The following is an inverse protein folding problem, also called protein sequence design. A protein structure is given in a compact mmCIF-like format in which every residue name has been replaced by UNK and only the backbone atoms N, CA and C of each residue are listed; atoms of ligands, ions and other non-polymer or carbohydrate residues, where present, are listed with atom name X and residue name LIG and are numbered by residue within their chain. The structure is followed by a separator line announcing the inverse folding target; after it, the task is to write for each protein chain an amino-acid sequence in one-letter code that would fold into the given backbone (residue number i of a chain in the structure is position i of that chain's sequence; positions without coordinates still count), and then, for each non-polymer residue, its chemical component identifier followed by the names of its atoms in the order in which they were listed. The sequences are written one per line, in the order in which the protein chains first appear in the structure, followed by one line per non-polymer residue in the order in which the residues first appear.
data_IF_196810109639
#
_entry.id   IF_196810109639
#
_cell.length_a   1.000
_cell.length_b   1.000
_cell.length_c   1.000
_cell.angle_alpha   90.00
_cell.angle_beta   90.00
_cell.angle_gamma   90.00
#
_symmetry.space_group_name_H-M   'P 1'
#
loop_
_entity.id
_entity.type
_entity.pdbx_description
1 polymer ?
#
# COMPACT_ATOMS: atom_id res chain seq x y z
N UNK A 1 108.82 55.29 -3.18
CA UNK A 1 107.99 54.20 -3.74
C UNK A 1 107.77 52.73 -3.10
N UNK A 2 107.00 51.91 -2.86
CA UNK A 2 106.77 50.98 -2.35
C UNK A 2 106.75 50.54 -0.73
N UNK A 3 105.42 50.64 -0.26
CA UNK A 3 104.95 50.20 1.16
C UNK A 3 103.00 50.30 0.98
N UNK A 4 102.65 49.31 0.05
CA UNK A 4 101.35 49.09 -0.64
C UNK A 4 100.74 47.43 -0.98
N UNK A 5 101.96 46.91 -0.75
CA UNK A 5 101.39 45.46 -1.33
C UNK A 5 100.84 44.23 0.03
N UNK A 6 101.16 44.46 1.48
CA UNK A 6 99.90 43.41 1.94
C UNK A 6 98.39 43.61 1.87
N UNK A 7 98.10 45.38 1.98
CA UNK A 7 96.84 44.99 2.30
C UNK A 7 95.90 45.34 1.17
N UNK A 8 96.21 45.28 -0.64
CA UNK A 8 95.69 44.71 -1.73
C UNK A 8 95.35 43.15 -1.77
N UNK A 9 96.34 42.30 -1.32
CA UNK A 9 96.07 41.16 -0.86
C UNK A 9 95.21 40.49 -0.51
N UNK A 10 94.88 41.77 1.08
CA UNK A 10 93.97 41.04 2.26
C UNK A 10 92.71 41.50 1.94
N UNK A 11 92.48 42.58 0.73
CA UNK A 11 90.86 43.04 0.45
C UNK A 11 90.63 41.89 -0.61
N UNK A 12 91.50 41.55 -1.82
CA UNK A 12 90.86 40.74 -2.43
C UNK A 12 90.58 39.59 -2.30
N UNK A 13 91.48 38.92 -0.76
CA UNK A 13 90.49 37.60 -0.07
C UNK A 13 89.66 37.67 0.52
N UNK A 14 89.33 38.96 1.24
CA UNK A 14 87.98 39.43 1.81
C UNK A 14 86.88 39.44 0.56
N UNK A 15 87.23 39.53 -0.49
CA UNK A 15 86.07 39.96 -1.45
C UNK A 15 85.73 38.59 -1.89
N UNK A 16 86.71 37.53 -2.13
CA UNK A 16 86.63 36.16 -2.67
C UNK A 16 85.77 35.46 -1.53
N UNK A 17 86.13 35.42 -0.51
CA UNK A 17 85.23 35.26 0.83
C UNK A 17 83.86 35.54 0.66
N UNK A 18 83.75 36.70 0.69
CA UNK A 18 82.48 37.49 0.64
C UNK A 18 81.49 37.31 -0.17
N UNK A 19 82.36 36.70 -1.40
CA UNK A 19 81.32 36.39 -2.66
C UNK A 19 80.97 34.66 -2.20
N UNK A 20 81.61 33.81 -2.19
CA UNK A 20 81.51 32.82 -1.91
C UNK A 20 80.51 32.30 -0.72
N UNK A 21 80.27 33.12 0.49
CA UNK A 21 79.47 33.41 1.42
C UNK A 21 78.17 33.75 1.21
N UNK A 22 78.38 34.67 -0.46
CA UNK A 22 76.74 34.98 -0.89
C UNK A 22 76.47 34.20 -1.55
N UNK A 23 77.08 33.27 -1.79
CA UNK A 23 76.79 32.31 -3.21
C UNK A 23 76.13 31.14 -2.02
N UNK A 24 76.34 30.86 -1.26
CA UNK A 24 76.31 29.51 -0.20
C UNK A 24 74.82 30.17 0.35
N UNK A 25 74.81 31.59 0.65
CA UNK A 25 73.52 32.43 1.54
C UNK A 25 72.49 32.21 0.32
N UNK A 26 72.43 32.45 -0.98
CA UNK A 26 71.56 32.21 -1.84
C UNK A 26 71.29 30.94 -1.93
N UNK A 27 71.93 29.89 -2.46
CA UNK A 27 71.95 28.45 -2.27
C UNK A 27 71.26 28.29 -1.56
N UNK A 28 71.71 28.56 -0.03
CA UNK A 28 70.50 27.96 1.01
C UNK A 28 69.23 28.42 0.99
N UNK A 29 68.77 29.96 0.57
CA UNK A 29 67.78 30.59 0.38
C UNK A 29 67.21 29.62 -0.90
N UNK A 30 67.21 29.79 -1.89
CA UNK A 30 66.78 28.86 -3.01
C UNK A 30 66.32 27.77 -2.59
N UNK A 31 67.18 26.94 -1.69
CA UNK A 31 66.66 25.96 -1.45
C UNK A 31 65.37 25.31 -0.37
N UNK A 32 65.70 26.74 1.02
CA UNK A 32 64.43 26.69 1.73
C UNK A 32 63.44 27.02 0.98
N UNK A 33 63.48 28.20 0.09
CA UNK A 33 62.52 28.72 -0.50
C UNK A 33 61.35 27.17 -1.22
N UNK A 34 62.26 26.50 -2.42
CA UNK A 34 61.62 25.28 -2.82
C UNK A 34 61.14 24.35 -2.14
N UNK A 35 61.74 23.94 -1.25
CA UNK A 35 60.97 23.22 0.77
C UNK A 35 59.36 23.85 0.88
N UNK A 36 59.86 24.87 0.98
CA UNK A 36 58.36 25.56 1.50
C UNK A 36 57.35 25.90 0.14
N UNK A 37 57.68 25.78 -0.86
CA UNK A 37 56.73 26.00 -2.33
C UNK A 37 56.45 23.81 -2.28
N UNK A 38 57.33 22.95 -2.34
CA UNK A 38 56.83 21.93 -1.84
C UNK A 38 55.64 21.80 -0.15
N UNK A 39 56.05 22.17 0.44
CA UNK A 39 55.14 21.99 1.84
C UNK A 39 53.72 22.13 1.69
N UNK A 40 53.89 23.31 0.61
CA UNK A 40 52.36 24.51 0.43
C UNK A 40 51.53 23.25 -0.50
N UNK A 41 52.39 22.59 -1.57
CA UNK A 41 52.10 21.98 -2.69
C UNK A 41 51.57 20.39 -2.01
N UNK A 42 51.95 19.83 -1.17
CA UNK A 42 51.64 18.99 -0.47
C UNK A 42 50.38 19.20 0.50
N UNK A 43 50.60 20.28 1.42
CA UNK A 43 49.34 21.11 2.17
C UNK A 43 48.11 20.61 1.15
N UNK A 44 48.36 21.70 0.03
CA UNK A 44 46.95 21.81 -0.47
C UNK A 44 46.16 20.64 -0.89
N UNK A 45 47.30 19.56 -1.34
CA UNK A 45 46.98 18.60 -2.00
C UNK A 45 46.21 17.37 -0.76
N UNK A 46 46.67 17.70 0.38
CA UNK A 46 46.23 17.11 1.64
C UNK A 46 44.89 17.26 2.10
N UNK A 47 44.62 18.59 1.84
CA UNK A 47 43.57 19.62 2.17
C UNK A 47 42.19 19.01 1.19
N UNK A 48 42.76 19.26 -0.12
CA UNK A 48 41.74 18.63 -1.42
C UNK A 48 41.73 17.16 -0.65
N UNK A 49 42.35 15.97 -0.52
CA UNK A 49 42.11 14.92 -0.14
C UNK A 49 40.78 14.74 1.12
N UNK A 50 40.97 15.46 2.12
CA UNK A 50 40.57 15.60 3.21
C UNK A 50 39.06 16.13 2.93
N UNK A 51 38.84 16.95 2.01
CA UNK A 51 37.64 17.77 1.62
C UNK A 51 36.60 16.91 1.01
N UNK A 52 37.27 16.01 0.01
CA UNK A 52 36.73 14.71 -0.75
C UNK A 52 36.30 14.09 0.08
N UNK A 53 37.05 13.96 0.98
CA UNK A 53 36.85 12.43 1.81
C UNK A 53 35.05 12.74 2.54
N UNK A 54 35.16 14.04 3.22
CA UNK A 54 34.39 14.61 4.05
C UNK A 54 32.83 14.94 3.11
N UNK A 55 33.37 15.13 1.90
CA UNK A 55 32.08 15.29 1.16
C UNK A 55 31.44 13.82 0.18
N UNK A 56 32.48 12.92 0.70
CA UNK A 56 32.15 11.48 0.69
C UNK A 56 31.49 10.87 1.61
N UNK A 57 31.68 11.21 2.77
CA UNK A 57 31.07 10.90 4.03
C UNK A 57 29.79 11.36 4.32
N UNK A 58 29.65 12.71 3.91
CA UNK A 58 28.50 13.68 4.19
C UNK A 58 27.34 12.85 2.95
N UNK A 59 27.66 12.43 1.97
CA UNK A 59 27.03 11.78 0.92
C UNK A 59 26.37 10.37 1.63
N UNK A 60 27.43 9.39 2.31
CA UNK A 60 26.97 7.78 2.57
C UNK A 60 26.23 7.96 3.57
N UNK A 61 26.51 9.00 4.32
CA UNK A 61 25.88 9.25 6.04
C UNK A 61 24.51 9.88 5.96
N UNK A 62 23.84 10.62 5.24
CA UNK A 62 22.80 10.87 4.38
C UNK A 62 22.09 9.64 3.42
N UNK A 63 22.71 9.16 2.84
CA UNK A 63 22.43 7.41 2.43
C UNK A 63 21.64 6.77 3.36
N UNK A 64 22.77 6.36 4.31
CA UNK A 64 22.40 5.74 5.62
C UNK A 64 21.59 5.70 6.43
N UNK A 65 20.91 7.31 7.00
CA UNK A 65 19.95 7.88 7.36
C UNK A 65 18.55 7.30 6.61
N UNK A 66 18.77 7.54 5.17
CA UNK A 66 17.42 7.47 4.60
C UNK A 66 17.16 5.86 4.02
N UNK A 67 18.45 4.84 4.17
CA UNK A 67 17.82 3.51 4.30
C UNK A 67 17.28 3.53 5.63
N UNK A 68 18.24 3.59 6.47
CA UNK A 68 17.50 3.44 7.75
C UNK A 68 16.03 3.52 8.14
N UNK A 69 15.88 5.02 7.38
CA UNK A 69 14.19 5.37 7.71
C UNK A 69 13.18 4.46 6.74
N UNK A 70 13.83 4.19 6.04
CA UNK A 70 13.18 2.85 4.99
C UNK A 70 12.79 1.78 5.44
N UNK A 71 13.86 1.39 5.96
CA UNK A 71 13.77 0.05 6.86
C UNK A 71 12.80 -0.19 8.03
N UNK A 72 13.08 0.93 8.59
CA UNK A 72 12.09 1.18 9.84
C UNK A 72 10.41 1.53 9.66
N UNK A 73 10.35 2.09 8.72
CA UNK A 73 9.17 1.70 8.12
C UNK A 73 8.81 0.52 7.24
N UNK A 74 9.60 -0.44 6.65
CA UNK A 74 8.99 -1.77 6.20
C UNK A 74 8.98 -2.65 7.36
N UNK A 75 9.45 -2.12 8.27
CA UNK A 75 9.34 -3.17 9.52
C UNK A 75 8.11 -3.30 10.53
N UNK A 76 7.64 -1.92 10.46
CA UNK A 76 6.63 -1.67 11.02
C UNK A 76 4.80 -2.15 10.02
N UNK A 77 5.29 -2.04 8.96
CA UNK A 77 4.47 -2.41 8.03
C UNK A 77 4.47 -4.28 7.96
N UNK A 78 5.50 -4.71 8.34
CA UNK A 78 6.13 -6.00 8.47
C UNK A 78 5.07 -6.60 9.82
N UNK A 79 5.15 -5.32 10.92
CA UNK A 79 4.39 -5.60 12.20
C UNK A 79 3.04 -5.77 12.17
N UNK A 80 2.43 -4.97 11.47
CA UNK A 80 0.90 -4.79 10.84
C UNK A 80 0.41 -6.28 9.85
N UNK A 81 1.12 -6.88 9.12
CA UNK A 81 0.81 -7.90 8.38
C UNK A 81 0.89 -8.86 9.11
N UNK A 82 1.99 -9.26 10.37
CA UNK A 82 2.03 -10.04 11.21
C UNK A 82 0.56 -10.05 12.30
N UNK A 83 0.24 -9.03 12.59
CA UNK A 83 -1.02 -8.59 13.64
C UNK A 83 -2.47 -8.53 12.89
N UNK A 84 -2.39 -8.60 11.60
CA UNK A 84 -3.63 -8.97 10.56
C UNK A 84 -3.83 -10.34 10.69
N UNK A 85 -2.36 -11.29 10.31
CA UNK A 85 -2.51 -12.84 10.30
C UNK A 85 -3.11 -13.32 11.65
N UNK A 86 -2.82 -13.04 12.71
CA UNK A 86 -2.97 -13.11 14.19
C UNK A 86 -4.15 -12.62 14.81
N UNK A 87 -4.94 -11.73 14.19
CA UNK A 87 -6.26 -11.10 14.69
C UNK A 87 -6.18 -10.46 15.49
N UNK A 88 -4.86 -9.47 15.55
CA UNK A 88 -4.69 -8.93 16.70
C UNK A 88 -5.25 -7.08 15.80
N UNK A 89 -4.93 -6.13 17.32
CA UNK A 89 -5.57 -5.01 16.87
C UNK A 89 -4.41 -4.10 16.28
N UNK A 90 -4.46 -3.89 15.22
CA UNK A 90 -3.83 -2.62 14.08
C UNK A 90 -3.23 -1.76 14.96
N UNK A 91 -4.27 -0.63 15.15
CA UNK A 91 -3.97 0.77 15.38
C UNK A 91 -2.76 1.56 15.64
N UNK A 92 -2.43 0.60 17.53
CA UNK A 92 -0.52 1.79 17.33
C UNK A 92 0.20 1.65 16.29
N UNK A 93 0.23 0.33 15.56
CA UNK A 93 1.10 0.10 14.46
C UNK A 93 1.11 0.82 12.87
N UNK A 94 -0.68 0.97 13.12
CA UNK A 94 -0.79 2.18 12.03
C UNK A 94 -1.08 3.88 12.00
N UNK A 95 -0.85 3.81 13.48
CA UNK A 95 -0.43 5.45 14.01
C UNK A 95 0.96 5.60 14.20
N UNK A 96 2.40 4.46 14.22
CA UNK A 96 3.47 4.90 14.14
C UNK A 96 3.70 4.49 13.07
N UNK A 97 3.03 4.42 11.39
CA UNK A 97 3.57 3.97 10.29
C UNK A 97 3.15 5.67 10.17
N UNK A 98 2.07 6.36 10.46
CA UNK A 98 1.36 7.62 9.83
C UNK A 98 2.46 8.51 10.01
N UNK A 99 2.83 8.61 11.73
CA UNK A 99 4.02 9.38 12.21
C UNK A 99 5.28 9.43 11.40
N UNK A 100 5.18 8.26 11.16
CA UNK A 100 6.75 7.71 10.61
C UNK A 100 6.64 8.21 9.02
N UNK A 101 5.37 7.94 8.36
CA UNK A 101 5.55 8.79 7.00
C UNK A 101 5.23 9.94 6.27
N UNK A 102 5.33 11.04 7.57
CA UNK A 102 5.06 12.31 7.57
C UNK A 102 6.02 12.81 5.95
N UNK A 103 7.38 12.11 6.07
CA UNK A 103 8.03 12.55 5.12
C UNK A 103 7.99 12.12 4.01
N UNK A 104 7.22 10.89 3.81
CA UNK A 104 6.40 10.74 2.62
C UNK A 104 4.90 11.07 1.90
N UNK A 105 4.63 12.57 1.44
CA UNK A 105 3.30 13.02 1.21
C UNK A 105 2.24 11.90 0.30
N UNK A 106 3.02 10.63 0.15
CA UNK A 106 2.07 9.96 -0.82
C UNK A 106 1.51 9.27 0.30
N UNK A 107 2.54 8.32 0.71
CA UNK A 107 2.30 7.52 1.93
C UNK A 107 1.51 8.13 3.30
N UNK A 108 1.79 8.75 3.65
CA UNK A 108 0.57 9.81 4.49
C UNK A 108 -0.56 10.66 3.83
N UNK A 109 -0.77 10.88 3.10
CA UNK A 109 -2.12 11.00 2.13
C UNK A 109 -2.84 9.68 2.07
N UNK A 110 -2.32 8.76 1.35
CA UNK A 110 -2.84 7.27 1.75
C UNK A 110 -3.35 6.63 2.61
N UNK A 111 -2.60 7.36 3.82
CA UNK A 111 -2.95 6.53 5.47
C UNK A 111 -4.05 7.66 6.12
N UNK A 112 -4.04 9.26 5.83
CA UNK A 112 -5.15 10.03 6.01
C UNK A 112 -6.48 9.83 5.78
N UNK A 113 -6.51 9.29 4.36
CA UNK A 113 -7.61 8.93 3.28
C UNK A 113 -8.31 7.63 3.95
N UNK A 114 -8.20 6.86 4.99
CA UNK A 114 -8.40 6.10 5.69
C UNK A 114 -10.00 6.42 5.97
N UNK A 115 -10.97 6.04 6.10
CA UNK A 115 -12.51 6.32 6.78
C UNK A 115 -12.11 6.17 8.18
N UNK A 116 -13.09 6.98 9.15
CA UNK A 116 -12.96 6.73 10.37
C UNK A 116 -13.60 5.54 10.96
N UNK A 117 -14.21 4.80 10.03
CA UNK A 117 -14.91 3.49 10.29
C UNK A 117 -13.95 2.55 10.17
N UNK A 118 -12.81 2.79 9.25
CA UNK A 118 -11.84 1.56 9.32
C UNK A 118 -10.47 2.21 10.42
N UNK A 119 -10.49 3.53 10.61
CA UNK A 119 -9.58 3.79 12.07
C UNK A 119 -9.93 3.37 13.36
N UNK A 120 -11.73 3.44 13.40
CA UNK A 120 -12.53 2.95 14.59
C UNK A 120 -12.65 1.30 14.49
N UNK A 121 -13.17 0.54 13.56
CA UNK A 121 -12.52 -1.27 13.75
C UNK A 121 -11.78 -1.98 13.64
N UNK A 122 -10.06 -0.93 13.73
CA UNK A 122 -8.97 -1.04 14.09
C UNK A 122 -8.72 -1.21 15.46
N UNK A 123 -9.60 -0.62 16.26
CA UNK A 123 -9.34 -0.77 17.88
C UNK A 123 -9.68 -2.00 17.92
N UNK A 124 -10.27 -3.02 16.87
CA UNK A 124 -10.64 -4.46 17.77
C UNK A 124 -9.69 -4.99 16.97
N UNK A 125 -9.54 -6.75 17.09
CA UNK A 125 -9.34 -7.48 16.39
C UNK A 125 -9.65 -7.50 15.34
N UNK A 126 -8.86 -7.07 14.13
CA UNK A 126 -9.06 -7.00 12.53
C UNK A 126 -9.45 -8.71 12.02
N UNK A 127 -10.35 -8.75 11.71
CA UNK A 127 -10.81 -10.91 11.31
C UNK A 127 -10.43 -10.59 10.23
N UNK A 128 -9.24 -12.11 9.87
CA UNK A 128 -8.56 -12.20 8.89
C UNK A 128 -9.56 -12.74 7.37
N UNK A 129 -8.76 -13.05 6.53
CA UNK A 129 -9.52 -13.19 5.45
C UNK A 129 -10.36 -15.14 5.73
N UNK A 130 -9.72 -15.96 6.27
CA UNK A 130 -10.14 -17.39 6.82
C UNK A 130 -11.74 -16.58 8.10
N UNK A 131 -11.45 -16.05 8.93
CA UNK A 131 -12.62 -15.32 9.43
C UNK A 131 -13.66 -14.88 9.37
N UNK A 132 -13.44 -14.00 7.84
CA UNK A 132 -14.22 -13.37 7.10
C UNK A 132 -15.28 -14.53 6.53
N UNK A 133 -14.41 -15.48 6.00
CA UNK A 133 -15.04 -16.77 5.38
C UNK A 133 -16.23 -16.98 6.00
N UNK A 134 -15.43 -17.98 7.57
CA UNK A 134 -16.53 -18.30 8.11
C UNK A 134 -17.62 -17.79 8.19
N UNK A 135 -17.12 -16.23 9.19
CA UNK A 135 -18.40 -15.05 9.16
C UNK A 135 -19.60 -15.42 8.40
N UNK A 136 -19.08 -14.95 6.63
CA UNK A 136 -19.83 -14.85 5.80
C UNK A 136 -20.77 -15.68 5.70
N UNK A 137 -20.38 -16.96 5.92
CA UNK A 137 -20.66 -18.52 5.35
C UNK A 137 -22.10 -19.12 6.33
N UNK A 138 -21.83 -18.22 7.72
CA UNK A 138 -22.57 -18.36 9.06
C UNK A 138 -23.88 -17.60 8.30
N UNK A 139 -23.63 -16.07 8.13
CA UNK A 139 -24.48 -15.09 7.90
C UNK A 139 -25.83 -15.64 6.51
N UNK A 140 -24.76 -16.10 5.61
CA UNK A 140 -25.48 -16.52 4.40
C UNK A 140 -26.62 -17.03 4.58
N UNK A 141 -27.13 -18.17 5.72
CA UNK A 141 -28.22 -18.57 6.32
C UNK A 141 -29.12 -17.75 6.70
N UNK A 142 -28.97 -16.74 7.13
CA UNK A 142 -29.49 -15.72 7.94
C UNK A 142 -29.88 -14.73 6.92
N UNK A 143 -29.34 -14.22 6.00
CA UNK A 143 -29.37 -13.32 4.53
C UNK A 143 -30.42 -14.48 3.31
N UNK A 144 -30.64 -15.64 3.55
CA UNK A 144 -31.50 -17.06 2.65
C UNK A 144 -32.80 -16.75 3.21
N UNK A 145 -32.76 -16.38 4.68
CA UNK A 145 -34.06 -16.68 5.56
C UNK A 145 -34.87 -15.40 5.26
N UNK A 146 -33.41 -14.14 5.16
CA UNK A 146 -34.68 -12.74 5.14
C UNK A 146 -35.16 -12.26 3.89
N UNK A 147 -34.26 -13.06 2.58
CA UNK A 147 -34.92 -12.82 1.27
C UNK A 147 -36.28 -13.37 1.00
N UNK A 148 -36.46 -14.59 1.53
CA UNK A 148 -37.87 -15.60 2.20
C UNK A 148 -39.10 -15.00 2.86
N UNK A 149 -38.53 -13.68 3.29
CA UNK A 149 -39.57 -12.97 4.22
C UNK A 149 -40.69 -11.87 2.79
N UNK A 150 -41.86 -12.07 3.01
CA UNK A 150 -42.41 -11.61 1.87
C UNK A 150 -42.75 -9.96 2.91
N UNK A 151 -43.03 -9.20 1.50
CA UNK A 151 -43.04 -7.60 2.35
C UNK A 151 -44.55 -7.49 3.34
N UNK A 152 -44.28 -6.77 3.95
CA UNK A 152 -45.54 -6.82 5.26
C UNK A 152 -46.62 -8.02 5.38
N UNK A 153 -45.68 -9.26 5.82
CA UNK A 153 -45.82 -10.56 6.01
C UNK A 153 -46.11 -10.91 7.63
N UNK A 154 -45.57 -10.06 8.49
CA UNK A 154 -46.04 -10.25 10.32
C UNK A 154 -45.50 -11.56 10.67
N UNK A 155 -45.43 -11.70 11.82
CA UNK A 155 -44.74 -12.96 12.56
C UNK A 155 -44.90 -14.44 11.94
N UNK A 156 -46.06 -14.61 10.92
CA UNK A 156 -46.45 -15.85 10.00
C UNK A 156 -45.28 -15.90 8.92
N UNK A 157 -44.54 -14.63 8.38
CA UNK A 157 -44.20 -14.66 7.50
C UNK A 157 -42.59 -14.80 8.09
N UNK A 158 -42.38 -14.20 9.16
CA UNK A 158 -40.58 -15.20 9.67
C UNK A 158 -40.83 -16.54 9.75
N UNK A 159 -41.58 -17.07 10.05
CA UNK A 159 -41.91 -18.70 10.63
C UNK A 159 -41.75 -19.45 8.95
N UNK A 160 -42.65 -18.94 7.88
CA UNK A 160 -42.72 -19.53 6.84
C UNK A 160 -41.11 -19.53 6.18
N UNK A 161 -40.77 -17.99 6.36
CA UNK A 161 -39.59 -18.12 6.08
C UNK A 161 -38.75 -18.69 6.63
N UNK A 162 -38.35 -19.32 7.73
CA UNK A 162 -37.68 -19.90 8.78
C UNK A 162 -37.55 -21.05 8.14
N UNK A 163 -39.16 -22.21 7.81
CA UNK A 163 -39.25 -23.21 7.40
C UNK A 163 -38.81 -23.58 5.90
N UNK A 164 -39.23 -22.79 4.85
CA UNK A 164 -38.48 -22.74 3.86
C UNK A 164 -37.24 -22.19 3.51
N UNK A 165 -36.33 -21.99 4.09
CA UNK A 165 -34.77 -21.31 4.40
C UNK A 165 -34.01 -22.89 4.80
N UNK A 166 -34.86 -23.45 5.63
CA UNK A 166 -34.21 -25.25 6.06
C UNK A 166 -34.09 -25.77 5.11
N UNK A 167 -35.09 -26.14 4.16
CA UNK A 167 -35.16 -26.98 3.19
C UNK A 167 -34.82 -26.66 1.67
N UNK A 168 -34.45 -25.02 2.04
CA UNK A 168 -33.10 -24.21 0.53
C UNK A 168 -31.67 -24.77 0.71
N UNK A 169 -31.65 -25.60 -0.14
CA UNK A 169 -30.36 -25.84 -0.47
C UNK A 169 -29.87 -24.57 -1.55
N UNK A 170 -28.69 -23.52 -1.13
CA UNK A 170 -28.22 -22.80 -2.13
C UNK A 170 -27.60 -23.51 -3.48
N UNK A 171 -28.48 -23.11 -4.43
CA UNK A 171 -27.90 -23.62 -6.02
C UNK A 171 -26.15 -23.60 -6.08
N UNK A 172 -25.35 -23.88 -6.30
CA UNK A 172 -24.33 -23.59 -6.56
C UNK A 172 -24.12 -23.05 -8.60
N UNK A 173 -24.55 -21.37 -8.24
CA UNK A 173 -23.93 -20.81 -9.59
C UNK A 173 -22.82 -20.32 -10.01
N UNK A 174 -22.09 -21.63 -11.18
CA UNK A 174 -20.83 -20.63 -11.56
C UNK A 174 -20.84 -19.33 -12.03
N UNK A 175 -19.95 -19.01 -12.11
CA UNK A 175 -19.90 -17.32 -12.67
C UNK A 175 -20.40 -17.42 -14.01
N UNK A 176 -20.97 -16.36 -14.62
CA UNK A 176 -20.78 -16.13 -16.39
C UNK A 176 -19.25 -16.36 -16.90
N UNK A 177 -18.37 -15.12 -15.69
CA UNK A 177 -17.04 -14.83 -16.73
C UNK A 177 -15.75 -15.23 -15.42
N UNK A 178 -14.74 -15.36 -15.90
CA UNK A 178 -13.31 -15.56 -15.40
C UNK A 178 -13.28 -14.30 -14.36
N UNK A 179 -12.80 -14.12 -13.52
CA UNK A 179 -12.64 -12.98 -12.63
C UNK A 179 -11.48 -12.21 -13.07
N UNK A 180 -10.69 -12.58 -13.75
CA UNK A 180 -9.63 -11.94 -14.60
C UNK A 180 -9.15 -11.38 -15.78
N UNK A 181 -10.31 -11.54 -16.28
CA UNK A 181 -10.56 -11.49 -17.91
C UNK A 181 -11.68 -10.53 -18.46
N UNK A 182 -12.81 -10.25 -16.81
CA UNK A 182 -13.56 -9.37 -17.29
C UNK A 182 -13.58 -7.88 -17.02
N UNK A 183 -13.57 -6.93 -17.65
CA UNK A 183 -13.63 -5.42 -16.99
C UNK A 183 -14.05 -5.09 -16.16
N UNK A 184 -16.13 -5.95 -15.72
CA UNK A 184 -16.91 -5.58 -14.55
C UNK A 184 -17.64 -6.52 -14.39
N UNK A 185 -16.63 -7.78 -13.30
CA UNK A 185 -17.40 -9.07 -13.04
C UNK A 185 -18.69 -8.74 -12.32
N UNK A 186 -18.88 -7.81 -11.46
CA UNK A 186 -20.00 -7.62 -10.64
C UNK A 186 -21.19 -6.85 -11.82
N UNK A 187 -21.14 -6.30 -13.29
CA UNK A 187 -22.31 -6.23 -13.88
C UNK A 187 -22.57 -7.67 -14.66
N UNK A 188 -21.50 -8.57 -14.72
CA UNK A 188 -21.81 -9.63 -15.39
C UNK A 188 -22.65 -10.39 -14.49
N UNK A 189 -22.36 -10.26 -12.82
CA UNK A 189 -23.03 -11.29 -12.13
C UNK A 189 -24.78 -10.71 -11.81
N UNK A 190 -24.46 -8.95 -11.92
CA UNK A 190 -25.69 -8.64 -11.71
C UNK A 190 -26.62 -8.81 -12.96
N UNK A 191 -26.25 -8.79 -14.18
CA UNK A 191 -27.12 -9.05 -15.04
C UNK A 191 -27.27 -10.86 -15.53
N UNK A 192 -26.56 -11.69 -14.79
CA UNK A 192 -26.92 -13.21 -14.68
C UNK A 192 -27.77 -13.33 -13.45
N UNK A 193 -28.11 -12.28 -12.74
CA UNK A 193 -28.62 -12.73 -11.99
C UNK A 193 -30.13 -12.03 -11.91
N UNK A 194 -30.03 -11.23 -12.52
CA UNK A 194 -31.60 -10.53 -13.04
C UNK A 194 -32.20 -11.77 -14.57
N UNK A 195 -30.82 -11.94 -15.18
CA UNK A 195 -31.67 -13.41 -16.45
C UNK A 195 -32.36 -14.17 -15.69
N UNK A 196 -31.99 -14.37 -14.38
CA UNK A 196 -32.15 -15.71 -13.03
C UNK A 196 -33.47 -14.98 -12.37
N UNK A 197 -33.59 -14.14 -12.54
CA UNK A 197 -35.12 -13.53 -11.80
C UNK A 197 -36.08 -13.60 -12.72
N UNK A 198 -35.72 -13.34 -14.31
CA UNK A 198 -36.61 -12.86 -15.64
C UNK A 198 -37.04 -13.85 -16.23
N UNK A 199 -36.77 -15.35 -15.61
CA UNK A 199 -37.37 -16.00 -16.64
C UNK A 199 -38.77 -16.46 -17.00
N UNK A 200 -39.38 -15.01 -16.91
CA UNK A 200 -40.65 -15.54 -17.54
C UNK A 200 -41.51 -14.05 -18.54
N UNK A 201 -40.21 -13.10 -19.05
CA UNK A 201 -40.51 -12.31 -19.93
C UNK A 201 -40.30 -12.40 -21.33
N UNK A 202 -39.95 -13.64 -21.70
CA UNK A 202 -39.59 -13.99 -23.05
C UNK A 202 -41.03 -14.99 -23.62
N UNK A 203 -41.82 -15.66 -22.44
CA UNK A 203 -43.12 -16.38 -22.82
C UNK A 203 -44.31 -15.54 -22.66
N UNK A 204 -44.15 -14.06 -22.28
CA UNK A 204 -45.07 -13.24 -22.00
C UNK A 204 -45.54 -12.14 -23.36
N UNK A 205 -44.54 -12.81 -24.69
CA UNK A 205 -45.11 -12.02 -25.79
C UNK A 205 -46.34 -13.12 -26.67
N UNK A 206 -46.48 -14.00 -25.99
CA UNK A 206 -47.63 -14.83 -26.97
C UNK A 206 -49.19 -14.97 -26.20
N UNK A 207 -49.47 -14.44 -24.62
CA UNK A 207 -50.31 -14.41 -24.11
C UNK A 207 -51.04 -13.12 -24.40
N UNK A 208 -51.15 -12.16 -24.88
CA UNK A 208 -51.68 -11.42 -25.30
C UNK A 208 -53.08 -10.56 -25.44
N UNK A 209 -53.99 -11.70 -24.41
CA UNK A 209 -55.13 -11.40 -23.92
C UNK A 209 -55.64 -11.59 -22.66
N UNK A 210 -55.89 -11.00 -21.90
CA UNK A 210 -57.59 -11.00 -21.15
C UNK A 210 -56.92 -11.16 -19.89
N UNK A 211 -56.84 -10.08 -18.60
CA UNK A 211 -57.22 -10.06 -17.64
C UNK A 211 -57.06 -8.60 -16.62
N UNK A 212 -57.58 -8.00 -16.10
CA UNK A 212 -57.45 -6.83 -15.30
C UNK A 212 -57.04 -7.45 -14.00
N UNK A 213 -56.18 -7.51 -12.90
CA UNK A 213 -55.98 -8.30 -12.11
C UNK A 213 -54.54 -7.32 -11.53
N UNK A 214 -55.28 -6.20 -10.63
CA UNK A 214 -53.93 -5.43 -9.86
C UNK A 214 -53.11 -5.73 -8.78
N UNK A 215 -53.58 -6.92 -8.57
CA UNK A 215 -53.00 -8.03 -7.20
C UNK A 215 -52.25 -8.89 -7.84
N UNK A 216 -51.49 -9.24 -9.35
CA UNK A 216 -50.69 -10.50 -9.50
C UNK A 216 -49.29 -10.06 -10.17
N UNK A 217 -49.11 -8.04 -10.46
CA UNK A 217 -47.92 -7.69 -10.62
C UNK A 217 -46.94 -8.13 -9.52
N UNK A 218 -47.50 -7.50 -8.09
CA UNK A 218 -46.77 -7.62 -7.24
C UNK A 218 -46.57 -8.70 -6.70
N UNK A 219 -46.95 -9.83 -7.03
CA UNK A 219 -46.59 -11.21 -6.30
C UNK A 219 -45.44 -11.28 -7.08
N UNK A 220 -45.70 -11.43 -8.62
CA UNK A 220 -44.85 -11.30 -9.40
C UNK A 220 -43.25 -10.76 -9.33
N UNK A 221 -43.55 -9.83 -9.35
CA UNK A 221 -42.32 -8.45 -8.91
C UNK A 221 -41.41 -9.23 -7.59
N UNK A 222 -42.46 -9.67 -6.41
CA UNK A 222 -41.96 -10.09 -5.46
C UNK A 222 -41.01 -11.74 -5.13
N UNK A 223 -41.45 -12.36 -6.47
CA UNK A 223 -40.71 -13.88 -6.37
C UNK A 223 -39.30 -13.59 -7.87
N UNK A 224 -39.73 -12.29 -8.41
CA UNK A 224 -38.25 -12.33 -9.37
C UNK A 224 -37.22 -11.35 -8.15
N UNK A 225 -37.79 -10.66 -7.33
CA UNK A 225 -36.65 -10.29 -6.26
C UNK A 225 -36.03 -10.94 -5.29
N UNK A 226 -36.80 -12.15 -5.15
CA UNK A 226 -36.07 -13.64 -4.61
C UNK A 226 -35.79 -14.33 -4.96
N UNK A 227 -35.75 -14.46 -6.63
CA UNK A 227 -34.88 -15.27 -7.02
C UNK A 227 -33.42 -14.37 -7.39
N UNK A 228 -33.26 -13.42 -7.75
CA UNK A 228 -32.53 -12.60 -7.93
C UNK A 228 -31.62 -12.44 -6.46
N UNK A 229 -31.97 -12.09 -5.42
CA UNK A 229 -31.41 -12.23 -4.02
C UNK A 229 -30.55 -13.51 -3.63
N UNK A 230 -30.88 -14.73 -4.02
CA UNK A 230 -30.94 -16.04 -3.90
C UNK A 230 -29.89 -16.49 -4.96
N UNK A 231 -29.80 -15.83 -5.96
CA UNK A 231 -29.13 -15.83 -7.28
C UNK A 231 -27.84 -15.24 -6.56
N UNK A 232 -28.01 -14.16 -6.18
CA UNK A 232 -26.74 -13.08 -5.36
C UNK A 232 -26.04 -13.72 -4.64
N UNK A 233 -26.66 -14.52 -3.37
CA UNK A 233 -25.96 -15.01 -2.46
C UNK A 233 -25.52 -16.31 -2.65
N UNK A 234 -25.77 -16.89 -3.87
CA UNK A 234 -24.89 -18.04 -4.64
C UNK A 234 -23.70 -17.83 -4.67
N UNK A 235 -23.30 -16.61 -5.98
CA UNK A 235 -22.23 -16.06 -6.31
C UNK A 235 -21.45 -15.27 -4.99
N UNK A 236 -22.03 -14.60 -4.22
CA UNK A 236 -21.44 -14.61 -2.84
C UNK A 236 -20.53 -15.48 -2.27
N UNK A 237 -21.46 -16.96 -2.08
CA UNK A 237 -20.71 -18.03 -1.44
C UNK A 237 -19.87 -18.65 -2.76
N UNK A 238 -19.79 -18.51 -3.55
CA UNK A 238 -18.91 -19.07 -4.37
C UNK A 238 -17.25 -18.72 -4.69
N UNK A 239 -17.83 -17.34 -4.41
CA UNK A 239 -16.28 -16.00 -4.66
C UNK A 239 -16.15 -16.26 -3.04
N UNK A 240 -16.95 -16.26 -2.19
CA UNK A 240 -15.97 -16.38 -0.61
C UNK A 240 -15.17 -18.01 -0.64
N UNK A 241 -15.53 -18.58 -1.35
CA UNK A 241 -15.51 -20.43 -0.96
C UNK A 241 -13.85 -20.16 -2.24
N UNK A 242 -14.12 -19.78 -2.64
CA UNK A 242 -12.53 -19.08 -4.02
C UNK A 242 -11.23 -18.11 -3.36
N UNK A 243 -11.75 -17.13 -2.25
CA UNK A 243 -11.23 -15.92 -1.50
C UNK A 243 -11.36 -15.21 -2.20
N UNK A 244 -12.30 -14.72 -3.26
CA UNK A 244 -12.13 -13.54 -4.12
C UNK A 244 -13.10 -12.40 -3.30
N UNK A 245 -12.66 -11.59 -1.77
CA UNK A 245 -13.36 -11.14 -1.29
C UNK A 245 -14.24 -9.59 -1.47
N UNK A 246 -13.42 -9.33 -2.79
CA UNK A 246 -13.82 -8.06 -3.42
C UNK A 246 -14.84 -8.53 -4.20
N UNK A 247 -15.44 -9.45 -4.82
CA UNK A 247 -15.97 -9.68 -5.64
C UNK A 247 -17.82 -10.04 -5.01
N UNK A 248 -17.20 -11.04 -3.65
CA UNK A 248 -17.98 -11.66 -2.92
C UNK A 248 -18.65 -10.08 -1.90
N UNK A 249 -18.05 -8.87 -1.75
CA UNK A 249 -18.68 -7.95 -1.20
C UNK A 249 -19.40 -7.33 -2.40
N UNK A 250 -19.19 -7.39 -3.42
CA UNK A 250 -19.89 -6.71 -4.49
C UNK A 250 -21.21 -7.33 -4.44
N UNK A 251 -21.42 -8.74 -4.47
CA UNK A 251 -22.35 -9.75 -4.70
C UNK A 251 -23.97 -9.37 -3.47
N UNK A 252 -22.88 -8.89 -2.44
CA UNK A 252 -23.87 -8.44 -1.11
C UNK A 252 -23.86 -7.26 -0.99
N UNK A 253 -23.68 -6.37 -1.76
CA UNK A 253 -23.99 -4.80 -2.15
C UNK A 253 -25.18 -4.75 -3.06
N UNK A 254 -25.46 -5.66 -3.67
CA UNK A 254 -26.17 -5.63 -5.10
C UNK A 254 -27.63 -6.48 -3.95
N UNK A 255 -27.42 -7.04 -2.95
CA UNK A 255 -29.01 -7.53 -2.74
C UNK A 255 -29.97 -6.14 -1.80
N UNK A 256 -31.40 -6.42 -2.04
CA UNK A 256 -32.35 -5.54 -1.97
C UNK A 256 -33.18 -6.56 -0.36
N UNK A 257 -33.92 -5.51 0.23
CA UNK A 257 -34.67 -5.43 1.04
C UNK A 257 -34.04 -5.91 2.39
N UNK A 258 -35.09 -7.16 3.13
CA UNK A 258 -34.43 -7.38 4.25
C UNK A 258 -32.89 -8.06 4.27
N UNK A 259 -32.39 -8.69 3.30
CA UNK A 259 -31.36 -9.16 2.88
C UNK A 259 -29.93 -8.31 2.93
N UNK A 260 -30.28 -7.30 2.38
CA UNK A 260 -29.59 -6.24 2.58
C UNK A 260 -29.28 -5.85 3.83
N UNK A 261 -30.34 -5.29 4.50
CA UNK A 261 -30.43 -5.17 5.63
C UNK A 261 -28.83 -6.07 7.00
N UNK A 262 -30.05 -7.64 6.63
CA UNK A 262 -28.79 -7.92 7.46
C UNK A 262 -27.58 -7.97 7.38
N UNK A 263 -27.56 -8.30 5.94
CA UNK A 263 -25.64 -8.59 5.02
C UNK A 263 -24.77 -7.28 5.52
N UNK A 264 -25.56 -5.97 6.21
CA UNK A 264 -24.74 -4.59 6.28
C UNK A 264 -23.70 -4.55 7.29
N UNK A 265 -23.64 -5.59 8.02
CA UNK A 265 -22.37 -5.80 9.18
C UNK A 265 -21.31 -6.40 8.53
N UNK A 266 -21.41 -7.64 7.74
CA UNK A 266 -20.64 -8.18 6.88
C UNK A 266 -20.01 -7.54 6.10
N UNK A 267 -21.04 -6.78 5.00
CA UNK A 267 -20.51 -5.28 4.56
C UNK A 267 -19.44 -4.74 4.98
N UNK A 268 -20.11 -4.19 5.85
CA UNK A 268 -19.00 -3.26 6.41
C UNK A 268 -17.38 -3.78 6.83
N UNK A 269 -17.71 -4.91 7.34
CA UNK A 269 -16.40 -5.42 7.67
C UNK A 269 -15.64 -5.92 6.75
N UNK A 270 -16.13 -6.66 5.59
CA UNK A 270 -15.42 -6.56 4.26
C UNK A 270 -14.81 -5.70 3.82
N UNK A 271 -15.40 -4.16 3.89
CA UNK A 271 -14.66 -2.83 3.37
C UNK A 271 -13.65 -2.75 4.31
N UNK A 272 -13.95 -2.44 5.76
CA UNK A 272 -12.84 -2.31 6.43
C UNK A 272 -11.14 -3.09 6.08
N UNK A 273 -11.61 -4.48 6.06
CA UNK A 273 -10.58 -5.47 5.71
C UNK A 273 -9.84 -5.08 4.35
N UNK A 274 -10.44 -5.07 3.16
CA UNK A 274 -9.86 -4.72 1.50
C UNK A 274 -9.51 -3.41 1.65
N UNK A 275 -9.98 -2.33 2.25
CA UNK A 275 -9.19 -0.76 2.60
C UNK A 275 -8.20 -1.11 3.16
N UNK A 276 -7.87 -1.94 4.64
CA UNK A 276 -7.27 -1.42 4.99
C UNK A 276 -6.07 -2.90 4.19
N UNK A 277 -6.43 -3.66 3.71
CA UNK A 277 -5.08 -4.79 2.95
C UNK A 277 -4.53 -3.84 1.66
N UNK A 278 -5.44 -2.66 0.82
CA UNK A 278 -5.21 -1.92 -0.06
C UNK A 278 -4.35 -0.58 0.19
N UNK A 279 -4.24 -0.17 1.53
CA UNK A 279 -3.46 1.14 1.83
C UNK A 279 -2.23 0.12 1.96
N UNK A 280 -2.30 -0.87 2.83
CA UNK A 280 -1.26 -1.85 3.06
C UNK A 280 -0.45 -2.05 1.74
N UNK A 281 -0.59 -2.68 1.25
CA UNK A 281 0.10 -3.08 -0.56
C UNK A 281 0.34 -1.74 -0.92
N UNK A 282 -0.55 -0.64 -0.89
CA UNK A 282 0.05 0.55 -1.68
C UNK A 282 1.26 1.06 -1.19
N UNK A 283 1.17 0.94 0.44
CA UNK A 283 2.32 1.23 1.56
C UNK A 283 3.55 0.31 0.77
N UNK A 284 3.50 -0.95 0.64
CA UNK A 284 4.63 -1.55 0.47
C UNK A 284 4.76 -1.70 -0.52
N UNK A 285 4.20 -1.24 -1.86
CA UNK A 285 4.73 -0.98 -3.11
C UNK A 285 5.53 0.30 -3.09
N UNK A 286 5.18 1.72 -2.22
CA UNK A 286 5.52 2.58 -2.18
C UNK A 286 6.88 2.52 -1.70
N UNK A 287 7.07 1.90 -0.41
CA UNK A 287 8.50 1.38 0.14
C UNK A 287 9.36 0.62 -0.95
N UNK A 288 8.70 0.02 -1.67
CA UNK A 288 9.70 -0.97 -2.33
C UNK A 288 10.14 -0.23 -3.45
N UNK A 289 9.65 0.81 -4.01
CA UNK A 289 9.77 2.16 -5.60
C UNK A 289 11.29 2.99 -4.71
N UNK A 290 11.30 3.04 -3.09
CA UNK A 290 11.75 4.27 -2.51
C UNK A 290 13.21 3.79 -2.63
N UNK A 291 13.24 2.05 -2.01
CA UNK A 291 14.00 0.88 -1.76
C UNK A 291 15.01 0.87 -3.26
N UNK A 292 14.59 0.62 -4.44
CA UNK A 292 14.60 0.40 -5.36
C UNK A 292 15.47 2.07 -5.78
N UNK A 293 14.90 3.31 -5.72
CA UNK A 293 15.40 4.12 -6.10
C UNK A 293 17.02 4.77 -5.06
N UNK A 294 16.90 4.19 -3.77
CA UNK A 294 18.21 4.25 -3.27
C UNK A 294 19.33 3.31 -3.81
N UNK A 295 18.91 2.39 -4.31
CA UNK A 295 19.78 0.96 -4.51
C UNK A 295 20.58 1.53 -6.05
N UNK A 296 19.30 2.10 -7.28
CA UNK A 296 19.54 2.82 -8.30
C UNK A 296 20.96 3.64 -7.82
N UNK A 297 20.42 4.91 -7.08
CA UNK A 297 21.48 5.66 -6.87
C UNK A 297 22.53 5.52 -5.82
N UNK A 298 23.02 4.20 -5.85
CA UNK A 298 24.41 3.21 -5.48
C UNK A 298 24.77 3.09 -6.29
N UNK A 299 24.75 2.98 -7.53
CA UNK A 299 25.48 2.37 -8.73
C UNK A 299 25.79 3.72 -9.99
N UNK A 300 25.07 4.99 -9.74
CA UNK A 300 25.82 5.94 -10.06
C UNK A 300 27.12 6.39 -9.69
N UNK A 301 28.24 6.73 -10.35
CA UNK A 301 29.45 6.90 -9.31
C UNK A 301 29.69 8.51 -9.32
#
# INVERSE_FOLDING_TARGET
MCFLLPFFSQESANRRLAEELKVQCELRDEREAQERRQMVLDLVELEGQVLGLHAAFDALSLRAQQAQAVNSLMSVVAEIDNALEMSAPVLPQLKKLQEMSRLDPILFSALNSLPCEVTEATHRPVPTAGDLKVSIKKNLRECIQAAFIPPHSGIFGHLLARAFSWFYVLEPHPPPIDPETSADPSRAVAEAADLAGGINAESALNDRESSAGTGDSTSRDGLAKLRRNLALLSYASFYVDRGHLGNALRCLEQLDGLSRAVSLEEIQRLRVFLLLHQTLQLAKARLACINADLLAGAKSP
#
